data_IF_493043881301
#
_entry.id   IF_493043881301
#
_cell.length_a   1.000
_cell.length_b   1.000
_cell.length_c   1.000
_cell.angle_alpha   90.00
_cell.angle_beta   90.00
_cell.angle_gamma   90.00
#
_symmetry.space_group_name_H-M   'P 1'
#
loop_
_entity.id
_entity.type
_entity.pdbx_description
1 polymer ?
#
# COMPACT_ATOMS: atom_id res chain seq x y z
N UNK A 1 13.41 -30.52 37.46
CA UNK A 1 12.31 -30.18 37.25
C UNK A 1 12.92 -28.40 37.29
N UNK A 2 13.13 -27.35 36.75
CA UNK A 2 12.86 -26.39 36.84
C UNK A 2 12.56 -25.54 36.07
N UNK A 3 10.87 -25.00 35.73
CA UNK A 3 10.27 -24.17 35.00
C UNK A 3 11.11 -23.04 34.59
N UNK A 4 11.56 -22.49 33.71
CA UNK A 4 12.35 -20.92 33.89
C UNK A 4 10.63 -19.98 32.99
N UNK A 5 9.89 -19.44 33.73
CA UNK A 5 8.98 -18.69 33.13
C UNK A 5 9.30 -17.05 33.12
N UNK A 6 9.81 -16.73 31.73
CA UNK A 6 10.36 -15.27 31.65
C UNK A 6 8.83 -14.49 30.57
N UNK A 7 8.30 -14.21 32.10
CA UNK A 7 7.03 -13.50 31.84
C UNK A 7 8.06 -11.86 31.26
N UNK A 8 7.50 -11.93 29.86
CA UNK A 8 7.53 -10.43 28.86
C UNK A 8 6.09 -9.62 29.51
N UNK A 9 6.70 -8.43 30.15
CA UNK A 9 5.47 -7.28 30.60
C UNK A 9 5.72 -6.43 29.43
N UNK A 10 4.88 -6.08 28.24
CA UNK A 10 4.73 -5.11 27.61
C UNK A 10 4.03 -3.98 28.02
N UNK A 11 4.94 -3.01 28.34
CA UNK A 11 4.21 -1.78 28.80
C UNK A 11 4.33 -1.11 27.58
N UNK A 12 2.97 -0.52 27.79
CA UNK A 12 2.10 0.47 26.33
C UNK A 12 2.01 1.70 27.06
N UNK A 13 3.20 3.17 26.70
CA UNK A 13 3.20 4.29 27.36
C UNK A 13 2.51 5.00 26.11
N UNK A 14 1.52 5.19 27.21
CA UNK A 14 0.50 6.16 26.42
C UNK A 14 0.69 8.03 26.63
N UNK A 15 1.20 9.21 25.73
CA UNK A 15 1.95 9.90 25.61
C UNK A 15 0.83 10.80 25.33
N UNK A 16 -0.39 11.66 25.84
CA UNK A 16 -0.76 12.99 25.55
C UNK A 16 -0.48 13.91 25.82
N UNK A 17 -0.04 15.52 24.88
CA UNK A 17 -0.45 16.42 25.23
C UNK A 17 0.26 17.04 24.04
N UNK A 18 -0.16 18.77 23.94
CA UNK A 18 -1.40 19.15 23.38
C UNK A 18 -1.12 20.22 22.11
N UNK A 19 -2.52 20.71 22.03
CA UNK A 19 -3.03 22.16 20.89
C UNK A 19 -1.76 23.13 21.02
N UNK A 20 -1.34 23.70 19.68
CA UNK A 20 -1.11 24.98 19.45
C UNK A 20 -2.06 25.24 18.13
N UNK A 21 -2.67 26.36 18.04
CA UNK A 21 -3.49 27.48 17.32
C UNK A 21 -2.66 28.44 17.09
N UNK A 22 -2.55 29.19 15.80
CA UNK A 22 -2.43 30.70 15.92
C UNK A 22 -3.02 30.90 14.05
N UNK A 23 -3.51 32.04 13.97
CA UNK A 23 -4.22 32.19 13.05
C UNK A 23 -3.52 33.49 11.58
N UNK A 24 -4.69 33.89 11.04
CA UNK A 24 -4.23 33.85 9.72
C UNK A 24 -4.00 35.34 9.11
N UNK A 25 -4.15 35.50 7.49
CA UNK A 25 -4.54 37.07 6.52
C UNK A 25 -2.88 37.37 5.66
N UNK A 26 -3.65 37.80 4.53
CA UNK A 26 -3.98 38.18 3.46
C UNK A 26 -3.56 38.05 2.32
N UNK A 27 -4.11 39.08 1.55
CA UNK A 27 -4.43 38.42 -0.14
C UNK A 27 -4.31 38.68 -1.72
N UNK A 28 -4.28 38.64 -2.74
CA UNK A 28 -4.79 38.83 -3.83
C UNK A 28 -3.54 38.97 -5.02
N UNK A 29 -3.85 38.31 -5.97
CA UNK A 29 -3.89 38.67 -7.83
C UNK A 29 -4.17 37.47 -8.91
N UNK A 30 -5.67 38.44 -9.30
CA UNK A 30 -6.82 38.77 -9.77
C UNK A 30 -6.80 37.67 -11.50
N UNK A 31 -7.73 37.28 -11.44
CA UNK A 31 -9.08 37.03 -12.37
C UNK A 31 -8.70 37.05 -14.19
N UNK A 32 -8.99 36.13 -14.39
CA UNK A 32 -9.41 36.22 -16.14
C UNK A 32 -9.73 34.97 -16.72
N UNK A 33 -10.65 34.23 -16.92
CA UNK A 33 -12.18 34.83 -17.84
C UNK A 33 -12.66 33.19 -17.50
N UNK A 34 -14.18 33.18 -17.74
CA UNK A 34 -14.94 32.31 -17.67
C UNK A 34 -15.66 31.50 -19.38
N UNK A 35 -15.67 30.61 -19.48
CA UNK A 35 -16.71 29.74 -20.60
C UNK A 35 -16.62 28.38 -20.51
N UNK A 36 -17.43 27.63 -19.55
CA UNK A 36 -18.79 27.32 -19.31
C UNK A 36 -18.96 26.81 -21.06
N UNK A 37 -19.27 25.63 -21.73
CA UNK A 37 -20.58 24.68 -20.99
C UNK A 37 -20.19 23.24 -21.52
N UNK A 38 -19.98 22.02 -20.89
CA UNK A 38 -20.88 20.86 -21.03
C UNK A 38 -20.46 19.78 -20.46
N UNK A 39 -21.75 19.03 -19.95
CA UNK A 39 -21.34 17.79 -19.44
C UNK A 39 -21.06 17.12 -18.09
N UNK A 40 -21.93 17.30 -17.52
CA UNK A 40 -21.23 15.85 -16.17
C UNK A 40 -21.31 14.83 -16.60
N UNK A 41 -20.15 14.49 -16.84
CA UNK A 41 -19.51 12.96 -17.42
C UNK A 41 -19.27 13.00 -15.85
N UNK A 42 -20.19 12.53 -14.67
CA UNK A 42 -19.89 11.84 -13.46
C UNK A 42 -18.58 10.86 -13.65
N UNK A 43 -17.48 11.59 -13.06
CA UNK A 43 -16.75 10.02 -12.68
C UNK A 43 -17.24 9.49 -11.42
N UNK A 44 -18.14 8.70 -12.86
CA UNK A 44 -18.45 6.94 -11.95
C UNK A 44 -17.24 7.05 -11.34
N UNK A 45 -17.21 6.58 -9.98
CA UNK A 45 -16.62 6.15 -9.13
C UNK A 45 -16.75 4.51 -9.49
N UNK A 46 -15.94 3.91 -10.22
CA UNK A 46 -16.34 2.63 -10.25
C UNK A 46 -16.20 2.01 -9.10
N UNK A 47 -17.27 1.10 -8.60
CA UNK A 47 -17.05 0.47 -7.36
C UNK A 47 -16.58 -0.76 -7.46
N UNK A 48 -15.16 -0.54 -7.57
CA UNK A 48 -14.31 -1.66 -8.18
C UNK A 48 -14.81 -2.52 -6.76
N UNK A 49 -15.64 -3.87 -7.66
CA UNK A 49 -15.78 -5.22 -6.64
C UNK A 49 -14.36 -5.25 -6.73
N UNK A 50 -13.97 -5.35 -5.02
CA UNK A 50 -12.89 -5.65 -4.39
C UNK A 50 -13.01 -6.73 -4.04
N UNK A 51 -12.74 -7.92 -5.26
CA UNK A 51 -12.96 -9.38 -5.07
C UNK A 51 -12.73 -9.52 -3.52
N UNK A 52 -13.41 -10.75 -3.11
CA UNK A 52 -13.51 -10.68 -1.74
C UNK A 52 -12.16 -11.29 -1.01
N UNK A 53 -11.56 -11.37 -1.56
CA UNK A 53 -10.30 -12.19 -1.19
C UNK A 53 -9.06 -10.69 -1.00
N UNK A 54 -8.93 -10.63 -0.54
CA UNK A 54 -7.29 -9.37 -0.20
C UNK A 54 -6.39 -9.89 0.03
N UNK A 55 -5.49 -10.04 -0.81
CA UNK A 55 -3.69 -10.73 -0.81
C UNK A 55 -2.89 -9.75 -0.79
N UNK A 56 -2.48 -9.83 -0.11
CA UNK A 56 -0.87 -9.16 0.21
C UNK A 56 0.22 -10.11 0.10
N UNK A 57 1.32 -9.79 -0.73
CA UNK A 57 2.53 -10.08 0.04
C UNK A 57 3.70 -9.57 0.04
N UNK A 58 4.45 -10.33 1.34
CA UNK A 58 5.29 -9.68 1.46
C UNK A 58 6.74 -10.18 1.83
N UNK A 59 7.56 -9.30 1.19
CA UNK A 59 8.95 -10.25 1.34
C UNK A 59 9.80 -9.60 2.41
N UNK A 60 10.45 -10.93 2.60
CA UNK A 60 11.12 -10.62 4.03
C UNK A 60 12.86 -11.32 3.20
N UNK A 61 13.64 -11.21 4.75
CA UNK A 61 14.89 -11.59 4.44
C UNK A 61 15.14 -12.97 4.99
N UNK A 62 16.41 -13.55 5.19
CA UNK A 62 16.33 -14.53 5.46
C UNK A 62 16.34 -14.74 7.55
N UNK A 63 16.62 -13.32 8.41
CA UNK A 63 16.25 -13.26 9.68
C UNK A 63 14.40 -12.41 9.67
N UNK A 64 14.15 -12.84 9.06
CA UNK A 64 12.62 -12.18 8.86
C UNK A 64 12.35 -10.57 8.67
N UNK A 65 13.33 -10.16 8.45
CA UNK A 65 13.31 -8.67 8.20
C UNK A 65 12.53 -8.12 6.57
N UNK A 66 11.81 -7.01 6.93
CA UNK A 66 11.02 -6.63 5.61
C UNK A 66 12.18 -5.70 4.83
N UNK A 67 11.70 -6.51 3.42
CA UNK A 67 13.25 -5.42 2.48
C UNK A 67 12.08 -5.00 1.62
N UNK A 68 12.34 -3.35 2.09
CA UNK A 68 11.73 -2.37 0.96
C UNK A 68 13.02 -1.85 -0.48
N UNK A 69 12.17 -1.31 -1.35
CA UNK A 69 12.43 -0.75 -2.72
C UNK A 69 12.94 -2.00 -3.11
N UNK A 70 12.35 -3.31 -3.21
CA UNK A 70 12.48 -4.52 -3.77
C UNK A 70 11.45 -4.73 -5.27
N UNK A 71 12.28 -4.76 -6.46
CA UNK A 71 11.50 -4.73 -7.29
C UNK A 71 10.81 -6.70 -7.47
N UNK A 72 9.52 -5.73 -7.82
CA UNK A 72 8.56 -7.57 -8.24
C UNK A 72 7.93 -7.21 -8.91
N UNK A 73 7.77 -8.49 -9.52
CA UNK A 73 7.00 -8.86 -10.68
C UNK A 73 5.82 -9.92 -10.47
N UNK A 74 4.34 -9.88 -10.20
CA UNK A 74 3.29 -11.09 -9.57
C UNK A 74 2.50 -11.01 -10.50
N UNK A 75 1.80 -12.44 -11.01
CA UNK A 75 0.74 -12.94 -11.69
C UNK A 75 -0.21 -13.61 -10.92
N UNK A 76 -0.97 -13.37 -11.28
CA UNK A 76 -2.28 -14.15 -10.60
C UNK A 76 -2.79 -14.86 -11.53
N UNK A 77 -3.27 -16.20 -11.37
CA UNK A 77 -4.16 -17.29 -12.49
C UNK A 77 -4.68 -16.51 -13.45
N UNK A 78 -5.27 -15.69 -13.92
CA UNK A 78 -5.88 -14.59 -14.82
C UNK A 78 -4.97 -14.47 -15.52
N UNK A 79 -3.90 -13.98 -15.14
CA UNK A 79 -2.58 -14.10 -15.71
C UNK A 79 -2.60 -12.09 -15.91
N UNK A 80 -3.35 -11.55 -15.22
CA UNK A 80 -3.27 -10.07 -14.42
C UNK A 80 -1.75 -9.81 -13.62
N UNK A 81 -1.16 -8.71 -14.30
CA UNK A 81 0.09 -8.64 -13.72
C UNK A 81 0.33 -7.30 -13.08
N UNK A 82 1.05 -7.07 -11.63
CA UNK A 82 1.62 -6.41 -11.04
C UNK A 82 3.01 -6.10 -10.51
N UNK A 83 3.31 -5.18 -10.88
CA UNK A 83 4.82 -4.80 -10.77
C UNK A 83 5.19 -3.47 -10.10
N UNK A 84 6.14 -3.30 -9.52
CA UNK A 84 6.59 -2.62 -8.71
C UNK A 84 7.67 -2.48 -7.47
N UNK A 85 8.18 -1.52 -6.46
CA UNK A 85 8.69 -1.92 -5.56
C UNK A 85 8.28 -1.99 -4.75
N UNK A 86 8.46 -3.07 -3.54
CA UNK A 86 7.93 -3.12 -2.23
C UNK A 86 8.07 -1.77 -1.69
N UNK A 87 6.81 -1.51 -0.57
CA UNK A 87 6.93 -0.74 0.38
C UNK A 87 8.39 -0.86 1.61
N UNK A 88 8.23 0.43 2.52
CA UNK A 88 9.09 -0.21 3.55
C UNK A 88 8.44 -1.08 4.90
N UNK A 89 7.57 -1.64 4.90
CA UNK A 89 7.07 -3.35 5.51
C UNK A 89 7.04 -4.00 4.31
N UNK A 90 7.88 -3.86 3.35
CA UNK A 90 8.70 -5.02 2.58
C UNK A 90 7.34 -5.77 1.74
N UNK A 91 6.46 -5.28 1.77
CA UNK A 91 4.86 -5.64 0.75
C UNK A 91 5.02 -4.75 -0.80
N UNK A 92 4.14 -5.93 -1.53
CA UNK A 92 3.70 -5.48 -2.96
C UNK A 92 2.35 -4.98 -2.56
N UNK A 93 1.64 -4.58 -3.69
CA UNK A 93 0.66 -4.10 -4.10
C UNK A 93 -0.40 -5.36 -3.71
N UNK A 94 -1.55 -4.88 -3.05
CA UNK A 94 -2.91 -5.47 -2.46
C UNK A 94 -3.12 -6.11 -3.90
N UNK A 95 -3.77 -7.38 -4.44
CA UNK A 95 -4.74 -8.05 -4.95
C UNK A 95 -5.56 -8.44 -4.68
N UNK A 96 -6.66 -7.91 -5.46
CA UNK A 96 -8.15 -8.88 -5.31
C UNK A 96 -8.44 -9.26 -6.00
N UNK A 97 -9.32 -10.54 -5.34
CA UNK A 97 -9.53 -11.84 -6.27
C UNK A 97 -10.72 -12.35 -5.83
N UNK A 98 -11.82 -12.98 -6.89
CA UNK A 98 -13.10 -13.47 -6.62
C UNK A 98 -12.67 -15.06 -5.65
N UNK A 99 -11.78 -15.92 -6.14
CA UNK A 99 -11.52 -16.91 -4.83
C UNK A 99 -10.40 -17.00 -4.72
N UNK A 100 -9.81 -17.52 -3.80
CA UNK A 100 -8.61 -17.68 -3.23
C UNK A 100 -7.89 -18.44 -4.06
N UNK A 101 -6.82 -17.60 -4.92
CA UNK A 101 -5.25 -18.24 -6.02
C UNK A 101 -4.58 -18.04 -6.34
N UNK A 102 -3.44 -18.95 -6.86
CA UNK A 102 -1.89 -18.89 -6.73
C UNK A 102 -1.42 -17.68 -7.30
N UNK A 103 -0.48 -16.71 -6.88
CA UNK A 103 0.37 -15.75 -6.66
C UNK A 103 1.65 -15.95 -7.35
N UNK A 104 1.78 -16.54 -8.42
CA UNK A 104 3.38 -16.21 -9.19
C UNK A 104 4.54 -14.97 -8.84
N UNK A 105 5.16 -14.81 -8.32
CA UNK A 105 6.30 -13.83 -7.50
C UNK A 105 7.60 -14.12 -8.02
N UNK A 106 7.88 -13.04 -9.04
CA UNK A 106 9.62 -12.86 -9.01
C UNK A 106 9.78 -11.38 -8.19
N UNK A 107 11.06 -11.53 -7.74
CA UNK A 107 11.64 -10.72 -6.62
C UNK A 107 13.28 -10.23 -7.65
N UNK A 108 13.32 -8.93 -6.98
CA UNK A 108 14.66 -8.25 -7.51
C UNK A 108 15.25 -8.71 -9.07
N UNK A 109 16.24 -8.94 -9.49
CA UNK A 109 16.70 -9.04 -10.81
C UNK A 109 16.22 -9.83 -12.28
N UNK A 110 15.40 -11.12 -11.13
CA UNK A 110 14.53 -11.47 -12.18
C UNK A 110 12.81 -11.32 -11.94
N UNK A 111 12.41 -10.05 -11.46
CA UNK A 111 11.74 -9.54 -11.83
C UNK A 111 11.53 -8.34 -12.66
N UNK A 112 12.85 -8.02 -12.98
CA UNK A 112 13.41 -6.70 -13.95
C UNK A 112 13.55 -7.24 -15.05
N UNK A 113 14.06 -8.73 -15.24
CA UNK A 113 13.95 -9.27 -16.80
C UNK A 113 12.68 -9.16 -17.03
N UNK A 114 11.47 -9.62 -16.58
CA UNK A 114 9.96 -9.31 -16.50
C UNK A 114 9.48 -7.77 -16.87
N UNK A 115 10.09 -7.41 -16.17
CA UNK A 115 9.75 -5.83 -17.19
C UNK A 115 9.75 -5.16 -18.84
N UNK A 116 10.59 -5.73 -18.87
CA UNK A 116 11.16 -5.51 -20.19
C UNK A 116 10.22 -5.01 -21.52
#
# INVERSE_FOLDING_TARGET
MIASQITDTIEYGGGAAPAAAATPAAPAASAALAAIIAGAAQRAAKVEDKGKFDEQVRVLDQDGAPIANMPYHMTDESGTVYKGLTDADGCCERVHTENVQSLSILTGALAMEKWQ
#
